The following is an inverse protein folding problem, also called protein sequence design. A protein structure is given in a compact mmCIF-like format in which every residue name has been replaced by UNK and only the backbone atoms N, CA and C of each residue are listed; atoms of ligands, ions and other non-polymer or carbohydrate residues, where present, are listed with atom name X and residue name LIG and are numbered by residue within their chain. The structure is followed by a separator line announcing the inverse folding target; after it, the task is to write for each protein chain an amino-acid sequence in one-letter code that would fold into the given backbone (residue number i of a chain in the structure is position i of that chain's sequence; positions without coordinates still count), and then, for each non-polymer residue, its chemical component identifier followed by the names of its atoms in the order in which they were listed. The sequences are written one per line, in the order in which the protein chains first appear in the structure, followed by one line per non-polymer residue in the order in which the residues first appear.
data_IF_874879329842
#
_entry.id   IF_874879329842
#
_cell.length_a   1.000
_cell.length_b   1.000
_cell.length_c   1.000
_cell.angle_alpha   90.00
_cell.angle_beta   90.00
_cell.angle_gamma   90.00
#
_symmetry.space_group_name_H-M   'P 1'
#
loop_
_entity.id
_entity.type
_entity.pdbx_description
1 polymer ?
#
# COMPACT_ATOMS: atom_id res chain seq x y z
N UNK A 1 -3.24 0.38 -14.45
CA UNK A 1 -3.25 -1.49 -13.99
C UNK A 1 -4.23 -1.90 -15.19
N UNK A 2 -4.11 -2.83 -15.11
CA UNK A 2 -4.97 -4.05 -15.21
C UNK A 2 -5.77 -4.35 -15.11
N UNK A 3 -7.47 -4.91 -15.42
CA UNK A 3 -8.60 -4.60 -14.77
C UNK A 3 -8.58 -6.32 -13.85
N UNK A 4 -7.64 -6.84 -13.98
CA UNK A 4 -7.68 -8.12 -13.06
C UNK A 4 -6.82 -7.97 -12.01
N UNK A 5 -5.82 -7.10 -12.22
CA UNK A 5 -5.03 -7.16 -11.31
C UNK A 5 -5.74 -6.10 -9.90
N UNK A 6 -6.48 -5.19 -10.63
CA UNK A 6 -6.98 -4.26 -10.31
C UNK A 6 -8.58 -4.93 -9.28
N UNK A 7 -9.33 -6.25 -10.30
CA UNK A 7 -9.88 -6.92 -8.76
C UNK A 7 -9.15 -7.76 -8.07
N UNK A 8 -8.06 -8.07 -8.00
CA UNK A 8 -7.26 -8.70 -6.57
C UNK A 8 -7.03 -8.07 -5.92
N UNK A 9 -6.72 -6.35 -6.49
CA UNK A 9 -6.13 -5.88 -5.20
C UNK A 9 -7.33 -5.21 -4.29
N UNK A 10 -8.27 -4.86 -4.91
CA UNK A 10 -9.69 -4.41 -4.29
C UNK A 10 -9.79 -5.89 -3.32
N UNK A 11 -10.09 -6.87 -4.11
CA UNK A 11 -10.52 -7.80 -3.49
C UNK A 11 -9.52 -8.32 -1.80
N UNK A 12 -8.26 -8.42 -2.11
CA UNK A 12 -7.55 -8.69 -0.94
C UNK A 12 -7.44 -6.91 -0.11
N UNK A 13 -7.92 -6.03 -0.68
CA UNK A 13 -8.04 -4.47 0.31
C UNK A 13 -9.09 -4.40 1.08
N UNK A 14 -10.54 -5.52 0.72
CA UNK A 14 -11.58 -5.54 1.25
C UNK A 14 -11.11 -6.94 2.42
N UNK A 15 -11.14 -7.32 2.20
CA UNK A 15 -10.51 -8.54 3.24
C UNK A 15 -9.50 -7.88 4.11
N UNK A 16 -8.39 -7.54 3.71
CA UNK A 16 -7.31 -6.81 4.66
C UNK A 16 -7.33 -5.27 4.36
N UNK A 17 -7.85 -4.54 5.23
CA UNK A 17 -7.93 -2.77 5.19
C UNK A 17 -7.02 -2.38 5.39
N UNK A 18 -5.74 -2.93 6.53
CA UNK A 18 -4.70 -1.95 7.14
C UNK A 18 -3.31 -2.50 6.68
N UNK A 19 -2.46 -1.66 6.75
CA UNK A 19 -1.14 -2.00 6.49
C UNK A 19 0.14 -1.21 7.22
N UNK A 20 1.02 -1.64 7.12
CA UNK A 20 2.19 -0.76 7.56
C UNK A 20 3.19 -0.70 6.57
N UNK A 21 3.94 0.50 5.96
CA UNK A 21 5.18 0.38 5.20
C UNK A 21 5.62 1.43 6.03
N UNK A 22 7.10 0.75 6.03
CA UNK A 22 8.53 1.92 6.21
C UNK A 22 8.59 2.41 5.10
N UNK A 23 8.59 3.83 5.29
CA UNK A 23 9.20 4.87 4.12
C UNK A 23 10.76 5.18 5.25
N UNK A 24 12.09 5.03 4.30
CA UNK A 24 13.32 5.09 4.54
C UNK A 24 13.77 6.94 4.29
N UNK A 25 14.53 7.05 5.53
CA UNK A 25 14.86 8.45 6.11
C UNK A 25 16.00 8.67 6.70
N UNK A 26 16.96 7.96 5.68
CA UNK A 26 18.52 8.74 5.67
C UNK A 26 18.64 7.50 6.90
N UNK A 27 19.21 7.30 7.98
CA UNK A 27 19.36 6.55 9.26
C UNK A 27 18.09 5.79 9.49
N UNK A 28 17.27 5.93 9.31
CA UNK A 28 15.75 4.96 9.84
C UNK A 28 14.75 4.97 8.71
N UNK A 29 13.72 4.81 9.68
CA UNK A 29 12.34 4.34 8.45
C UNK A 29 11.23 5.75 9.49
N UNK A 30 10.26 6.35 8.41
CA UNK A 30 9.16 6.66 8.87
C UNK A 30 7.90 5.65 8.44
N UNK A 31 7.11 4.79 9.68
CA UNK A 31 6.11 4.25 9.46
C UNK A 31 4.69 4.66 8.72
N UNK A 32 4.64 4.72 7.57
CA UNK A 32 3.08 4.90 7.25
C UNK A 32 1.88 3.92 7.40
N UNK A 33 0.80 4.47 8.01
CA UNK A 33 -0.31 3.68 7.82
C UNK A 33 -0.84 3.62 6.67
N UNK A 34 -1.45 2.69 6.09
CA UNK A 34 -2.19 2.40 4.68
C UNK A 34 -3.34 1.62 5.43
N UNK A 35 -4.47 2.42 4.66
CA UNK A 35 -6.36 2.26 5.31
C UNK A 35 -7.40 2.08 4.11
N UNK A 36 -7.55 1.27 3.63
CA UNK A 36 -9.02 0.89 2.59
C UNK A 36 -10.33 1.82 3.17
N UNK A 37 -10.27 3.05 2.67
CA UNK A 37 -11.84 3.56 3.07
C UNK A 37 -12.18 3.89 4.16
N UNK A 38 -12.38 5.18 4.24
CA UNK A 38 -12.80 5.76 5.43
C UNK A 38 -11.52 6.79 5.86
N UNK A 39 -11.67 7.73 6.58
CA UNK A 39 -10.40 8.74 7.55
C UNK A 39 -11.07 9.55 8.46
N UNK A 40 -10.95 9.26 9.34
CA UNK A 40 -11.57 10.61 10.73
C UNK A 40 -10.44 11.90 10.84
N UNK A 41 -9.49 11.50 10.07
CA UNK A 41 -8.17 12.70 10.38
C UNK A 41 -7.65 12.70 8.23
N UNK A 42 -7.07 13.99 8.23
CA UNK A 42 -6.35 14.02 7.00
C UNK A 42 -5.64 13.15 6.54
N UNK A 43 -5.27 12.37 5.27
CA UNK A 43 -4.04 11.67 5.12
C UNK A 43 -3.14 12.18 5.01
N UNK A 44 -1.50 12.05 4.62
CA UNK A 44 -0.63 12.09 3.53
C UNK A 44 -0.39 12.55 2.14
N UNK A 45 -1.41 11.33 1.51
CA UNK A 45 -1.58 11.20 0.63
C UNK A 45 -2.76 10.09 0.49
N UNK A 46 -3.78 10.88 -0.91
CA UNK A 46 -4.60 9.34 -1.21
C UNK A 46 -4.34 8.77 -2.46
N UNK A 47 -4.70 7.46 -2.61
CA UNK A 47 -5.10 6.82 -4.32
C UNK A 47 -6.14 6.30 -4.14
N UNK A 48 -6.67 7.14 -5.39
CA UNK A 48 -8.18 7.01 -6.35
C UNK A 48 -7.79 6.20 -7.24
N UNK A 49 -9.00 4.88 -7.27
CA UNK A 49 -8.28 4.00 -8.46
C UNK A 49 -9.99 4.55 -9.58
N UNK A 50 -9.59 4.42 -10.70
CA UNK A 50 -11.55 5.13 -11.70
C UNK A 50 -11.31 3.68 -12.43
N UNK A 51 -12.84 3.26 -12.62
CA UNK A 51 -12.75 1.74 -13.27
C UNK A 51 -13.83 1.82 -14.69
N UNK A 52 -13.78 3.61 -14.84
CA UNK A 52 -14.51 3.35 -16.41
C UNK A 52 -14.00 2.98 -17.23
N UNK A 53 -12.96 2.86 -17.59
CA UNK A 53 -12.38 1.72 -18.49
C UNK A 53 -11.94 0.01 -18.29
N UNK A 54 -12.05 -0.21 -17.13
CA UNK A 54 -11.93 -1.15 -16.67
C UNK A 54 -12.46 -2.71 -18.03
N UNK A 55 -13.53 -2.26 -18.07
CA UNK A 55 -14.52 -3.20 -18.92
C UNK A 55 -14.56 -3.12 -20.59
N UNK A 56 -13.84 -2.12 -20.95
CA UNK A 56 -14.05 -1.41 -22.12
C UNK A 56 -12.71 -1.25 -22.74
N UNK A 57 -11.49 -1.28 -21.88
CA UNK A 57 -10.17 -1.01 -22.48
C UNK A 57 -9.00 -1.85 -21.67
N UNK A 58 -9.85 -2.83 -20.68
CA UNK A 58 -8.99 -3.93 -19.75
C UNK A 58 -7.34 -2.96 -18.91
N UNK A 59 -8.46 -1.34 -18.78
CA UNK A 59 -7.62 0.09 -17.98
C UNK A 59 -8.19 0.19 -16.57
N UNK A 60 -7.64 0.05 -15.59
CA UNK A 60 -8.37 0.96 -14.61
C UNK A 60 -6.67 2.25 -13.87
N UNK A 61 -7.17 3.42 -14.28
CA UNK A 61 -6.53 4.27 -13.73
C UNK A 61 -6.35 4.87 -12.04
N UNK A 62 -5.30 5.53 -12.23
CA UNK A 62 -4.24 5.42 -10.80
C UNK A 62 -4.49 6.83 -10.47
N UNK A 63 -4.61 7.68 -9.47
CA UNK A 63 -4.57 9.16 -9.04
C UNK A 63 -3.92 9.11 -7.42
N UNK A 64 -2.91 9.41 -7.44
CA UNK A 64 -2.34 9.96 -6.62
C UNK A 64 -2.05 11.60 -5.81
N UNK A 65 -2.63 11.26 -4.94
CA UNK A 65 -3.67 13.00 -3.93
C UNK A 65 -2.38 13.18 -2.63
N UNK A 66 -1.61 14.11 -2.96
CA UNK A 66 -0.53 14.59 -1.96
C UNK A 66 -1.23 15.20 -1.28
N UNK A 67 -1.46 15.27 0.37
CA UNK A 67 -1.86 16.42 1.22
C UNK A 67 -0.90 17.36 1.30
N UNK A 68 0.18 16.59 2.08
CA UNK A 68 1.29 17.63 2.71
C UNK A 68 2.69 17.23 1.88
N UNK A 69 2.54 18.53 1.23
CA UNK A 69 3.50 18.44 0.02
C UNK A 69 5.14 18.55 0.84
N UNK A 70 5.28 19.10 2.15
CA UNK A 70 6.23 19.19 2.43
C UNK A 70 6.72 17.94 3.59
N UNK A 71 5.93 17.02 3.40
CA UNK A 71 6.21 16.17 4.05
C UNK A 71 6.67 14.80 3.38
N UNK A 72 6.55 14.52 2.09
CA UNK A 72 6.57 13.62 1.13
C UNK A 72 6.74 14.00 -0.14
N UNK A 73 7.83 13.87 -0.83
CA UNK A 73 7.81 13.82 -2.40
C UNK A 73 7.46 12.87 -3.32
N UNK A 74 7.37 13.44 -4.69
CA UNK A 74 6.63 12.49 -5.62
C UNK A 74 7.68 11.24 -5.99
N UNK A 75 8.49 10.99 -5.58
CA UNK A 75 9.26 9.33 -5.89
C UNK A 75 8.90 9.19 -4.77
N UNK A 76 8.92 9.09 -3.64
CA UNK A 76 8.19 8.54 -2.21
C UNK A 76 6.46 7.90 -2.65
N UNK A 77 6.04 8.85 -2.81
CA UNK A 77 4.92 8.59 -3.65
C UNK A 77 4.18 7.54 -4.36
N UNK A 78 5.19 7.45 -5.44
CA UNK A 78 5.49 6.52 -6.68
C UNK A 78 5.90 5.36 -5.72
N UNK A 79 6.87 5.42 -5.03
CA UNK A 79 7.42 4.39 -4.75
C UNK A 79 6.32 3.42 -3.26
N UNK A 80 5.41 4.44 -2.14
CA UNK A 80 4.36 3.89 -1.69
C UNK A 80 3.28 3.56 -2.30
N UNK A 81 2.86 3.68 -3.55
CA UNK A 81 1.79 3.06 -4.44
C UNK A 81 2.52 2.13 -4.91
N UNK A 82 3.15 1.62 -5.65
CA UNK A 82 3.94 0.27 -5.74
C UNK A 82 4.54 -0.17 -4.44
N UNK A 83 4.77 -0.18 -3.63
CA UNK A 83 4.96 -0.83 -2.37
C UNK A 83 4.19 -1.72 -2.05
N UNK A 84 2.27 -0.79 -1.94
CA UNK A 84 1.26 -1.01 -1.77
C UNK A 84 0.95 -2.23 -2.74
N UNK A 85 0.84 -2.45 -3.81
CA UNK A 85 0.51 -2.83 -4.89
C UNK A 85 1.25 -4.38 -5.16
N UNK A 86 2.85 -4.17 -4.49
CA UNK A 86 3.64 -5.43 -4.62
C UNK A 86 2.69 -6.37 -3.43
N UNK A 87 3.18 -5.25 -2.11
CA UNK A 87 2.09 -6.17 -1.24
C UNK A 87 1.22 -7.03 -0.97
N UNK A 88 -0.34 -6.08 -2.09
CA UNK A 88 -1.69 -6.77 -2.28
C UNK A 88 -1.57 -7.87 -3.57
N UNK A 89 -0.52 -7.49 -4.35
CA UNK A 89 -0.54 -8.35 -5.95
C UNK A 89 0.11 -9.63 -5.75
N UNK A 90 1.17 -9.60 -4.78
CA UNK A 90 2.09 -10.95 -4.73
C UNK A 90 1.68 -11.87 -3.48
N UNK A 91 1.45 -12.89 -4.02
CA UNK A 91 1.13 -14.02 -3.25
C UNK A 91 2.05 -14.10 -1.72
N UNK A 92 2.97 -14.17 -2.11
CA UNK A 92 3.75 -14.51 -0.90
C UNK A 92 4.07 -12.95 0.17
N UNK A 93 4.03 -11.85 -0.17
CA UNK A 93 3.82 -10.79 0.49
C UNK A 93 2.42 -10.10 0.72
N UNK A 94 1.46 -10.86 0.63
CA UNK A 94 0.37 -10.57 0.71
C UNK A 94 0.02 -11.35 1.82
N UNK A 95 0.35 -12.45 1.96
CA UNK A 95 0.66 -13.17 3.69
C UNK A 95 0.91 -12.40 4.76
N UNK A 96 1.95 -11.76 4.27
CA UNK A 96 2.27 -10.07 5.68
C UNK A 96 0.95 -9.74 5.99
N UNK A 97 0.24 -8.87 5.23
CA UNK A 97 -0.61 -8.11 4.78
C UNK A 97 -1.83 -8.62 5.81
N UNK A 98 -2.55 -10.04 5.58
CA UNK A 98 -3.23 -11.20 6.06
C UNK A 98 -2.55 -11.31 7.27
N UNK A 99 -1.72 -11.66 7.84
CA UNK A 99 -0.95 -11.67 9.31
C UNK A 99 -1.32 -10.19 9.85
N UNK A 100 -0.94 -9.32 9.40
CA UNK A 100 -1.70 -7.87 10.37
C UNK A 100 -2.81 -7.62 10.09
N UNK A 101 -3.53 -8.30 9.75
CA UNK A 101 -5.03 -7.75 9.86
C UNK A 101 -6.32 -8.97 10.25
N UNK A 102 -5.33 -10.18 10.64
CA UNK A 102 -6.05 -11.62 10.71
C UNK A 102 -5.34 -12.21 11.91
N UNK A 103 -3.93 -12.35 11.86
CA UNK A 103 -3.07 -12.93 13.01
C UNK A 103 -2.16 -11.85 13.81
N UNK A 104 -2.81 -10.56 14.20
CA UNK A 104 -1.88 -9.53 14.42
C UNK A 104 -0.73 -9.78 15.51
N UNK A 105 -0.99 -11.45 16.28
CA UNK A 105 -0.09 -11.47 17.58
C UNK A 105 0.80 -12.68 16.52
N UNK A 106 1.29 -12.98 15.34
CA UNK A 106 2.32 -13.49 15.10
C UNK A 106 2.74 -12.38 13.80
N UNK A 107 2.07 -11.34 13.64
CA UNK A 107 2.92 -10.32 13.08
C UNK A 107 4.00 -9.72 13.50
N UNK A 108 5.30 -9.49 12.73
CA UNK A 108 6.77 -9.02 12.96
C UNK A 108 6.76 -8.02 12.28
N UNK A 109 6.89 -6.75 12.76
CA UNK A 109 7.51 -5.81 11.39
C UNK A 109 8.76 -6.10 11.00
N UNK A 110 9.83 -6.29 10.83
CA UNK A 110 10.74 -6.86 10.71
C UNK A 110 11.02 -7.48 9.59
N UNK A 111 9.45 -8.99 9.56
CA UNK A 111 9.25 -9.74 8.23
C UNK A 111 9.04 -8.44 6.76
N UNK A 112 8.08 -7.83 6.96
CA UNK A 112 8.17 -6.55 5.96
C UNK A 112 9.51 -5.50 5.96
N UNK A 113 10.80 -5.20 6.81
CA UNK A 113 11.82 -4.64 6.47
C UNK A 113 12.20 -5.63 5.53
N UNK A 114 12.52 -6.69 5.97
CA UNK A 114 13.31 -8.39 5.17
C UNK A 114 12.45 -8.10 3.42
N UNK A 115 11.12 -8.00 3.41
CA UNK A 115 10.78 -8.22 2.21
C UNK A 115 10.66 -7.35 1.40
N UNK A 116 11.04 -5.63 2.18
CA UNK A 116 11.23 -5.07 1.32
C UNK A 116 12.91 -4.28 0.99
N UNK A 117 14.33 -5.42 1.44
CA UNK A 117 15.51 -5.32 1.49
C UNK A 117 15.82 -4.26 2.11
N UNK A 118 14.69 -3.44 3.59
CA UNK A 118 15.66 -2.53 4.38
C UNK A 118 16.63 -2.88 5.13
N UNK A 119 17.40 -2.51 6.17
CA UNK A 119 18.08 -2.64 7.07
C UNK A 119 17.01 -2.97 8.38
N UNK A 120 17.53 -3.84 9.04
CA UNK A 120 17.19 -4.25 10.61
C UNK A 120 17.93 -3.43 11.42
N UNK A 121 17.30 -2.67 12.20
CA UNK A 121 17.96 -1.74 13.15
C UNK A 121 17.73 -2.29 14.78
#
# INVERSE_FOLDING_TARGET
MKAKLYNLLEHRASECRYFVIPVWRGSGYTTMFVQGQGNTSSPYFTVTFYKEFAETKDLVLIRGDVVFTSKLIDSEVEWLIETVQSFYLNDARCKLVERFNKETHDFEFKDVLQALNMPIL
#
